data_IF_457365996677
#
_entry.id   IF_457365996677
#
_cell.length_a   1.000
_cell.length_b   1.000
_cell.length_c   1.000
_cell.angle_alpha   90.00
_cell.angle_beta   90.00
_cell.angle_gamma   90.00
#
_symmetry.space_group_name_H-M   'P 1'
#
loop_
_entity.id
_entity.type
_entity.pdbx_description
1 polymer ?
#
# COMPACT_ATOMS: atom_id res chain seq x y z
N UNK A 1 25.80 -3.01 -9.93
CA UNK A 1 25.44 -4.21 -9.40
C UNK A 1 24.87 -4.48 -10.52
N UNK A 2 23.53 -4.37 -11.36
CA UNK A 2 22.36 -4.68 -12.26
C UNK A 2 23.56 -5.14 -13.37
N UNK A 3 23.90 -3.74 -14.02
CA UNK A 3 25.24 -3.89 -14.98
C UNK A 3 26.22 -5.08 -15.35
N UNK A 4 26.78 -5.46 -13.97
CA UNK A 4 27.36 -5.69 -13.88
C UNK A 4 27.05 -8.02 -14.71
N UNK A 5 25.84 -7.72 -13.97
CA UNK A 5 24.79 -9.71 -14.11
C UNK A 5 24.75 -9.26 -15.30
N UNK A 6 24.07 -8.40 -16.12
CA UNK A 6 23.65 -8.45 -17.70
C UNK A 6 24.79 -9.11 -18.42
N UNK A 7 25.85 -8.21 -18.12
CA UNK A 7 27.36 -8.78 -18.88
C UNK A 7 27.33 -10.03 -18.81
N UNK A 8 27.35 -10.76 -17.75
CA UNK A 8 27.59 -11.99 -17.29
C UNK A 8 26.63 -12.67 -17.41
N UNK A 9 25.35 -12.85 -17.74
CA UNK A 9 24.19 -13.12 -18.40
C UNK A 9 24.64 -13.75 -20.17
N UNK A 10 24.68 -12.72 -20.61
CA UNK A 10 25.07 -12.00 -22.20
C UNK A 10 26.69 -13.66 -22.50
N UNK A 11 27.14 -13.25 -21.63
CA UNK A 11 28.91 -14.17 -21.83
C UNK A 11 28.11 -15.66 -21.56
N UNK A 12 27.93 -16.10 -20.43
CA UNK A 12 27.26 -17.23 -20.62
C UNK A 12 26.30 -17.55 -21.41
N UNK A 13 25.29 -17.08 -22.39
CA UNK A 13 24.41 -16.78 -23.23
C UNK A 13 25.35 -17.75 -25.03
N UNK A 14 26.32 -16.30 -24.68
CA UNK A 14 27.27 -16.85 -25.56
C UNK A 14 28.11 -17.51 -25.78
N UNK A 15 28.34 -18.50 -24.99
CA UNK A 15 29.17 -19.61 -24.34
C UNK A 15 28.24 -21.06 -24.26
N UNK A 16 26.86 -20.98 -24.61
CA UNK A 16 25.92 -21.71 -24.35
C UNK A 16 25.45 -22.84 -23.27
N UNK A 17 26.51 -21.96 -21.95
CA UNK A 17 26.37 -22.55 -20.99
C UNK A 17 24.57 -21.89 -19.95
N UNK A 18 24.05 -22.55 -20.97
CA UNK A 18 22.29 -22.49 -19.92
C UNK A 18 22.26 -22.61 -19.20
N UNK A 19 22.53 -24.14 -18.07
CA UNK A 19 22.22 -24.56 -16.97
C UNK A 19 22.99 -23.06 -15.59
N UNK A 20 23.99 -22.93 -16.55
CA UNK A 20 24.32 -21.66 -15.57
C UNK A 20 23.73 -19.94 -15.42
N UNK A 21 23.45 -20.09 -16.54
CA UNK A 21 22.11 -18.54 -16.84
C UNK A 21 21.04 -18.92 -15.71
N UNK A 22 20.97 -20.24 -15.54
CA UNK A 22 19.12 -20.95 -14.75
C UNK A 22 19.65 -20.86 -13.85
N UNK A 23 21.00 -21.17 -13.10
CA UNK A 23 21.17 -21.12 -11.99
C UNK A 23 21.29 -19.58 -11.38
N UNK A 24 22.07 -18.53 -12.33
CA UNK A 24 22.30 -17.58 -11.80
C UNK A 24 21.07 -16.53 -11.76
N UNK A 25 19.95 -16.83 -12.68
CA UNK A 25 18.53 -16.25 -12.65
C UNK A 25 17.89 -16.56 -11.24
N UNK A 26 18.11 -18.26 -11.15
CA UNK A 26 17.37 -18.95 -9.73
C UNK A 26 17.94 -18.63 -8.64
N UNK A 27 19.16 -18.08 -8.28
CA UNK A 27 19.95 -17.32 -6.98
C UNK A 27 19.66 -15.82 -7.12
N UNK A 28 18.79 -15.30 -8.35
CA UNK A 28 18.45 -13.90 -8.14
C UNK A 28 17.40 -13.39 -7.01
N UNK A 29 17.77 -14.35 -5.73
CA UNK A 29 16.97 -13.91 -4.43
C UNK A 29 16.95 -12.60 -4.64
N UNK A 30 15.55 -11.63 -5.03
CA UNK A 30 15.50 -10.42 -5.05
C UNK A 30 15.48 -10.02 -3.41
N UNK A 31 16.50 -9.38 -3.15
CA UNK A 31 16.77 -8.97 -1.78
C UNK A 31 15.59 -8.33 -1.58
N UNK A 32 15.36 -8.68 -0.35
CA UNK A 32 13.89 -7.69 0.20
C UNK A 32 14.30 -6.69 0.56
N UNK A 33 13.30 -5.64 0.09
CA UNK A 33 13.22 -4.72 -0.09
C UNK A 33 13.98 -3.53 1.47
N UNK A 34 14.47 -2.96 1.69
CA UNK A 34 15.00 -2.16 2.62
C UNK A 34 13.26 -1.14 3.77
N UNK A 35 13.33 -0.65 4.64
CA UNK A 35 11.94 -0.43 5.31
C UNK A 35 11.84 0.47 4.64
N UNK A 36 12.67 1.58 4.37
CA UNK A 36 12.50 3.23 3.64
C UNK A 36 11.82 2.96 2.29
N UNK A 37 12.48 2.25 1.77
CA UNK A 37 11.82 1.61 0.37
C UNK A 37 10.70 0.99 0.29
N UNK A 38 10.35 -0.04 1.43
CA UNK A 38 8.80 -0.94 1.50
C UNK A 38 8.40 0.61 2.02
N UNK A 39 7.90 1.28 2.77
CA UNK A 39 7.52 2.48 3.49
C UNK A 39 7.18 3.48 2.18
N UNK A 40 7.99 3.68 1.44
CA UNK A 40 7.90 4.84 0.12
C UNK A 40 6.80 4.22 -0.93
N UNK A 41 7.17 3.30 -1.04
CA UNK A 41 6.90 1.79 -1.96
C UNK A 41 5.41 1.70 -1.83
N UNK A 42 5.13 1.43 -0.49
CA UNK A 42 3.96 1.05 0.27
C UNK A 42 2.77 2.25 -0.04
N UNK A 43 3.30 3.71 0.33
CA UNK A 43 2.65 4.61 0.63
C UNK A 43 2.28 5.47 -0.77
N UNK A 44 2.77 4.83 -2.09
CA UNK A 44 1.77 5.52 -3.18
C UNK A 44 0.58 5.01 -3.39
N UNK A 45 0.41 3.16 -3.40
CA UNK A 45 -0.78 2.85 -3.84
C UNK A 45 -2.26 3.41 -2.57
N UNK A 46 -1.59 3.37 -1.37
CA UNK A 46 -2.47 4.24 -0.32
C UNK A 46 -2.95 5.17 -0.82
N UNK A 47 -2.07 6.46 -0.76
CA UNK A 47 -2.28 8.19 -1.48
C UNK A 47 -3.29 8.15 -2.46
N UNK A 48 -2.66 7.20 -3.79
CA UNK A 48 -3.79 7.00 -4.81
C UNK A 48 -5.30 6.30 -4.27
N UNK A 49 -5.11 5.32 -3.37
CA UNK A 49 -6.45 4.62 -2.95
C UNK A 49 -7.33 6.12 -1.99
N UNK A 50 -6.60 7.16 -1.38
CA UNK A 50 -7.39 7.87 -0.48
C UNK A 50 -7.66 8.90 -1.40
N UNK A 51 -7.13 9.71 -2.71
CA UNK A 51 -7.57 10.21 -3.14
C UNK A 51 -8.61 9.67 -4.60
N UNK A 52 -8.75 8.52 -4.72
CA UNK A 52 -9.80 8.14 -5.93
C UNK A 52 -10.60 7.39 -5.51
N UNK A 53 -10.85 6.47 -4.02
CA UNK A 53 -11.99 5.61 -4.00
C UNK A 53 -13.02 6.28 -3.21
N UNK A 54 -13.82 6.57 -3.69
CA UNK A 54 -15.18 6.57 -3.25
C UNK A 54 -16.59 5.69 -3.14
N UNK A 55 -17.07 6.04 -2.00
CA UNK A 55 -18.43 5.79 -1.21
C UNK A 55 -19.36 6.03 -2.21
N UNK A 56 -20.77 5.14 -2.97
CA UNK A 56 -21.30 5.46 -3.73
C UNK A 56 -22.54 6.51 -2.41
N UNK A 57 -23.47 7.42 -3.15
CA UNK A 57 -24.69 7.65 -2.07
C UNK A 57 -25.55 6.70 -1.83
N UNK A 58 -26.15 6.67 -0.76
CA UNK A 58 -26.87 6.15 -0.40
C UNK A 58 -28.47 5.75 -1.49
N UNK A 59 -28.62 4.92 -1.35
CA UNK A 59 -29.90 3.90 -3.08
C UNK A 59 -31.26 5.69 -2.38
N UNK A 60 -31.41 5.56 -1.09
CA UNK A 60 -32.78 6.21 -0.90
C UNK A 60 -32.34 7.54 -0.67
N UNK A 61 -31.44 8.27 -1.21
CA UNK A 61 -31.16 9.68 -1.46
C UNK A 61 -32.49 10.48 -2.79
N UNK A 62 -33.05 11.37 -2.07
CA UNK A 62 -33.76 12.31 -2.99
C UNK A 62 -33.04 12.71 -4.81
N UNK A 63 -33.63 12.86 -5.37
CA UNK A 63 -33.34 13.27 -6.97
C UNK A 63 -32.98 14.89 -6.81
N UNK A 64 -33.49 15.51 -5.55
CA UNK A 64 -33.66 16.79 -5.56
C UNK A 64 -31.82 17.28 -4.55
N UNK A 65 -32.09 15.99 -3.93
CA UNK A 65 -30.47 16.26 -3.30
C UNK A 65 -29.22 16.10 -4.61
N UNK A 66 -28.16 17.02 -4.10
CA UNK A 66 -26.50 16.49 -5.00
C UNK A 66 -25.89 15.22 -4.11
N UNK A 67 -25.59 14.43 -5.50
CA UNK A 67 -24.97 12.94 -5.10
C UNK A 67 -24.23 13.29 -3.54
N UNK A 68 -24.19 12.25 -2.74
CA UNK A 68 -23.45 12.23 -1.94
C UNK A 68 -22.13 11.25 -1.68
N UNK A 69 -21.48 11.93 -2.77
CA UNK A 69 -19.87 11.49 -2.69
C UNK A 69 -19.10 11.75 -1.78
N UNK A 70 -18.41 10.75 -0.90
CA UNK A 70 -17.99 11.03 0.28
C UNK A 70 -16.44 10.09 0.01
N UNK A 71 -15.42 10.50 0.68
CA UNK A 71 -13.82 9.34 -0.03
C UNK A 71 -14.25 8.07 1.13
N UNK A 72 -13.83 7.49 0.48
CA UNK A 72 -13.58 5.73 1.58
C UNK A 72 -12.54 5.64 2.35
N UNK A 73 -11.33 6.60 1.89
CA UNK A 73 -10.74 6.43 2.91
C UNK A 73 -9.89 7.96 3.53
N UNK A 74 -9.83 8.36 4.20
CA UNK A 74 -9.01 9.45 4.96
C UNK A 74 -8.25 9.53 5.64
N UNK A 75 -6.73 10.23 5.40
CA UNK A 75 -5.43 10.10 6.41
C UNK A 75 -5.82 11.55 7.19
N UNK A 76 -5.90 10.84 8.44
CA UNK A 76 -6.05 11.81 9.77
C UNK A 76 -4.58 11.59 10.85
N UNK A 77 -4.41 12.92 11.28
CA UNK A 77 -3.15 12.91 12.84
C UNK A 77 -4.32 12.67 14.04
N UNK A 78 -4.32 11.53 14.76
CA UNK A 78 -4.52 11.30 16.14
C UNK A 78 -3.65 11.66 17.26
N UNK A 79 -3.56 12.36 18.23
CA UNK A 79 -3.19 12.20 19.29
C UNK A 79 -3.67 11.54 20.52
N UNK A 80 -2.70 10.56 20.80
CA UNK A 80 -2.87 9.40 21.46
C UNK A 80 -2.80 10.57 23.28
N UNK A 81 -3.90 10.81 23.90
CA UNK A 81 -4.19 11.47 25.45
C UNK A 81 -3.60 10.66 26.49
N UNK A 82 -2.94 11.21 27.31
CA UNK A 82 -2.70 10.40 28.64
C UNK A 82 -3.02 10.55 29.48
N UNK A 83 -3.87 9.38 29.95
CA UNK A 83 -4.26 9.06 30.95
C UNK A 83 -3.31 9.66 32.13
N UNK A 84 -3.61 10.29 33.04
CA UNK A 84 -2.56 10.36 34.06
C UNK A 84 -0.73 11.32 33.80
N UNK A 85 -0.46 12.17 34.44
CA UNK A 85 1.16 12.58 34.43
C UNK A 85 1.94 12.40 33.82
N UNK A 86 2.46 12.93 32.88
CA UNK A 86 4.01 12.74 32.57
C UNK A 86 4.52 12.30 31.66
N UNK A 87 4.86 13.44 30.55
CA UNK A 87 5.28 13.41 29.10
C UNK A 87 4.50 13.53 28.10
N UNK A 88 5.15 14.27 26.74
CA UNK A 88 4.41 14.73 25.90
C UNK A 88 3.31 13.65 25.04
N UNK A 89 2.10 14.48 24.40
CA UNK A 89 1.04 13.84 23.76
C UNK A 89 1.47 13.26 22.93
N UNK A 90 1.50 11.70 22.62
CA UNK A 90 2.00 11.20 21.18
C UNK A 90 1.00 11.24 20.16
N UNK A 91 2.00 12.08 19.14
CA UNK A 91 0.91 12.18 17.47
C UNK A 91 1.31 10.79 16.54
N UNK A 92 0.04 10.31 16.00
CA UNK A 92 0.04 9.39 14.95
C UNK A 92 -0.63 9.61 14.20
N UNK A 93 -0.75 8.93 12.76
CA UNK A 93 -1.15 8.73 11.34
C UNK A 93 -1.99 7.84 11.13
N UNK A 94 -3.35 7.78 11.13
CA UNK A 94 -3.68 6.66 10.66
C UNK A 94 -4.88 6.76 9.51
N UNK A 95 -5.32 5.86 8.73
CA UNK A 95 -6.23 5.64 7.22
C UNK A 95 -7.50 5.73 8.21
N UNK A 96 -8.73 6.35 8.23
CA UNK A 96 -9.80 5.76 8.39
C UNK A 96 -10.55 5.77 6.97
N UNK A 97 -11.06 4.12 6.90
CA UNK A 97 -12.20 4.20 6.33
C UNK A 97 -13.69 5.22 7.00
N UNK A 98 -14.63 4.77 5.51
CA UNK A 98 -15.65 5.07 5.74
C UNK A 98 -16.80 4.34 6.44
N UNK A 99 -16.93 4.80 7.51
CA UNK A 99 -18.57 3.54 8.16
C UNK A 99 -19.64 2.75 7.61
N UNK A 100 -19.66 3.07 6.46
CA UNK A 100 -20.22 2.24 4.91
C UNK A 100 -19.45 0.77 4.75
N UNK A 101 -17.67 1.04 4.31
CA UNK A 101 -16.97 0.28 4.14
C UNK A 101 -16.68 -0.75 5.55
N UNK A 102 -16.85 -0.54 6.47
CA UNK A 102 -16.93 -0.96 7.81
C UNK A 102 -18.02 -1.89 7.90
N UNK A 103 -19.41 -1.62 7.84
CA UNK A 103 -20.50 -2.63 7.74
C UNK A 103 -20.59 -3.27 6.77
N UNK A 104 -19.97 -3.22 5.34
CA UNK A 104 -20.00 -3.84 4.13
C UNK A 104 -19.08 -5.10 4.62
N UNK A 105 -18.20 -4.74 5.44
CA UNK A 105 -16.84 -6.03 5.42
C UNK A 105 -17.00 -6.85 6.76
N UNK A 106 -18.23 -6.91 7.76
CA UNK A 106 -18.44 -7.88 8.66
C UNK A 106 -19.68 -8.04 8.01
N UNK A 107 -20.59 -7.84 7.33
CA UNK A 107 -21.10 -8.91 6.61
C UNK A 107 -20.59 -9.90 5.49
N UNK A 108 -19.31 -9.55 5.14
CA UNK A 108 -18.77 -10.59 4.24
C UNK A 108 -18.17 -11.81 4.41
N UNK A 109 -17.70 -11.85 6.02
CA UNK A 109 -17.24 -12.83 6.81
C UNK A 109 -18.38 -13.70 7.34
N UNK A 110 -18.75 -14.39 6.79
CA UNK A 110 -20.10 -15.72 6.93
C UNK A 110 -20.37 -16.14 5.91
#
# INVERSE_FOLDING_TARGET
MVRKRVKSVKSLIKRKRLTEVQKLVKNDETKPWGRDTQAKLGSRPIELLIDTAFVQPPVNQSADTPPDVRPAFRHKLKTLGKNTGQGMAKKYGVIECDPLILTGLDRSVS
#
